data_IF_903512876306
#
_entry.id   IF_903512876306
#
_cell.length_a   1.000
_cell.length_b   1.000
_cell.length_c   1.000
_cell.angle_alpha   90.00
_cell.angle_beta   90.00
_cell.angle_gamma   90.00
#
_symmetry.space_group_name_H-M   'P 1'
#
loop_
_entity.id
_entity.type
_entity.pdbx_description
1 polymer ?
#
# COMPACT_ATOMS: atom_id res chain seq x y z
N UNK A 1 4.39 -12.63 -27.91
CA UNK A 1 3.38 -12.75 -26.69
C UNK A 1 2.68 -11.77 -26.90
N UNK A 2 1.17 -12.18 -26.34
CA UNK A 2 -0.13 -11.11 -26.39
C UNK A 2 0.06 -10.23 -25.03
N UNK A 3 -0.32 -9.14 -25.11
CA UNK A 3 -0.38 -7.78 -24.47
C UNK A 3 -0.65 -8.05 -22.83
N UNK A 4 -1.35 -8.63 -22.84
CA UNK A 4 -2.37 -9.44 -21.55
C UNK A 4 -1.27 -10.90 -20.79
N UNK A 5 -0.76 -11.29 -21.42
CA UNK A 5 0.38 -12.36 -20.88
C UNK A 5 1.15 -11.53 -20.38
N UNK A 6 2.12 -10.18 -21.00
CA UNK A 6 2.86 -9.94 -20.65
C UNK A 6 2.87 -8.62 -19.38
N UNK A 7 1.71 -8.24 -19.22
CA UNK A 7 1.22 -7.75 -18.17
C UNK A 7 0.82 -8.81 -16.83
N UNK A 8 0.18 -9.90 -17.37
CA UNK A 8 0.16 -10.82 -16.01
C UNK A 8 1.71 -10.96 -15.57
N UNK A 9 2.67 -11.46 -16.36
CA UNK A 9 4.04 -11.92 -16.13
C UNK A 9 4.64 -10.60 -15.21
N UNK A 10 4.34 -9.89 -15.70
CA UNK A 10 4.76 -8.46 -15.20
C UNK A 10 4.56 -8.34 -13.29
N UNK A 11 3.21 -8.65 -12.97
CA UNK A 11 2.13 -8.62 -12.05
C UNK A 11 2.82 -9.73 -10.87
N UNK A 12 2.57 -10.81 -11.78
CA UNK A 12 3.59 -12.07 -10.96
C UNK A 12 4.82 -11.86 -10.70
N UNK A 13 5.85 -11.32 -11.36
CA UNK A 13 7.00 -11.27 -10.81
C UNK A 13 7.36 -10.10 -9.77
N UNK A 14 6.51 -9.00 -9.82
CA UNK A 14 7.18 -8.09 -9.07
C UNK A 14 6.04 -8.43 -7.80
N UNK A 15 4.64 -8.92 -8.13
CA UNK A 15 4.18 -9.58 -6.81
C UNK A 15 4.85 -10.94 -6.08
N UNK A 16 5.65 -12.18 -6.38
CA UNK A 16 6.20 -13.00 -6.05
C UNK A 16 7.32 -12.54 -4.99
N UNK A 17 8.37 -11.65 -5.56
CA UNK A 17 9.58 -10.84 -4.90
C UNK A 17 8.87 -10.41 -3.67
N UNK A 18 8.21 -9.32 -3.83
CA UNK A 18 7.24 -8.45 -2.90
C UNK A 18 7.24 -9.43 -1.56
N UNK A 19 6.27 -10.36 -1.91
CA UNK A 19 5.68 -11.14 -1.27
C UNK A 19 6.73 -12.11 -0.37
N UNK A 20 7.36 -12.46 -1.29
CA UNK A 20 8.41 -13.28 -0.30
C UNK A 20 9.30 -12.67 1.09
N UNK A 21 9.25 -11.35 0.61
CA UNK A 21 9.87 -9.98 1.75
C UNK A 21 8.95 -10.05 2.75
N UNK A 22 7.69 -9.32 2.40
CA UNK A 22 6.95 -8.67 3.08
C UNK A 22 6.09 -10.55 4.40
N UNK A 23 6.18 -11.29 3.85
CA UNK A 23 5.99 -12.16 4.68
C UNK A 23 6.91 -12.40 5.91
N UNK A 24 7.96 -12.28 5.88
CA UNK A 24 9.36 -12.36 7.28
C UNK A 24 9.74 -11.09 7.62
N UNK A 25 9.00 -9.66 6.90
CA UNK A 25 9.91 -8.36 6.90
C UNK A 25 10.08 -8.03 8.45
N UNK A 26 9.36 -7.66 9.15
CA UNK A 26 9.59 -7.41 10.58
C UNK A 26 10.41 -8.30 11.49
N UNK A 27 10.24 -9.63 11.37
CA UNK A 27 11.40 -10.67 11.70
C UNK A 27 12.44 -10.46 11.42
N UNK A 28 12.59 -10.29 9.68
CA UNK A 28 13.90 -9.89 9.08
C UNK A 28 14.70 -8.50 10.15
N UNK A 29 13.61 -7.72 10.10
CA UNK A 29 14.37 -6.68 11.12
C UNK A 29 15.11 -6.87 12.13
N UNK A 30 14.01 -7.66 12.97
CA UNK A 30 14.60 -8.00 14.50
C UNK A 30 15.74 -8.85 14.11
N UNK A 31 16.15 -9.67 13.18
CA UNK A 31 17.49 -10.53 13.14
C UNK A 31 18.43 -9.66 12.95
N UNK A 32 18.30 -8.95 12.06
CA UNK A 32 19.57 -7.63 11.83
C UNK A 32 19.75 -6.82 12.52
N UNK A 33 19.13 -6.91 13.65
CA UNK A 33 19.59 -5.60 15.08
C UNK A 33 18.74 -4.60 15.62
N UNK A 34 17.46 -4.76 14.43
CA UNK A 34 16.60 -4.19 15.44
C UNK A 34 15.61 -4.32 16.18
N UNK A 35 15.64 -3.49 17.00
CA UNK A 35 14.61 -3.20 18.44
C UNK A 35 12.81 -3.26 17.84
N UNK A 36 12.23 -3.34 18.76
CA UNK A 36 10.91 -3.44 17.98
C UNK A 36 10.07 -2.26 17.98
N UNK A 37 10.69 -0.85 18.24
CA UNK A 37 10.49 0.47 18.18
C UNK A 37 11.04 0.87 17.37
N UNK A 38 12.33 0.09 16.61
CA UNK A 38 13.11 0.57 15.75
C UNK A 38 12.71 0.24 14.35
N UNK A 39 11.85 -0.91 14.16
CA UNK A 39 10.96 -1.98 12.78
C UNK A 39 10.25 -0.40 12.54
N UNK A 40 9.51 0.51 13.66
CA UNK A 40 8.22 1.01 13.39
C UNK A 40 8.89 2.13 12.69
N UNK A 41 10.35 2.57 13.27
CA UNK A 41 11.23 4.06 12.82
C UNK A 41 11.50 3.74 11.10
N UNK A 42 12.06 2.29 10.80
CA UNK A 42 12.46 2.08 9.48
C UNK A 42 10.93 2.29 8.38
N UNK A 43 9.90 1.57 8.94
CA UNK A 43 8.83 1.55 8.22
C UNK A 43 8.29 3.08 7.69
N UNK A 44 8.39 3.92 9.32
CA UNK A 44 7.94 5.30 8.87
C UNK A 44 8.91 6.10 8.31
N UNK A 45 10.34 6.06 8.19
CA UNK A 45 11.35 6.91 6.99
C UNK A 45 10.36 6.24 6.15
N UNK A 46 10.42 4.91 5.64
CA UNK A 46 10.27 4.12 4.15
C UNK A 46 8.87 5.37 3.93
N UNK A 47 8.04 5.43 4.38
CA UNK A 47 6.81 5.70 3.84
C UNK A 47 6.93 7.26 3.82
N UNK A 48 7.91 8.12 4.52
CA UNK A 48 8.09 9.67 4.16
C UNK A 48 8.79 9.43 3.33
N UNK A 49 9.94 8.81 2.77
CA UNK A 49 11.04 8.49 1.86
C UNK A 49 9.80 8.28 0.13
N UNK A 50 8.94 7.37 0.05
CA UNK A 50 8.11 7.65 -0.85
C UNK A 50 6.94 8.74 -0.69
N UNK A 51 6.53 8.84 0.12
CA UNK A 51 5.39 10.30 0.12
C UNK A 51 6.16 11.51 -0.56
N UNK A 52 7.43 11.68 -0.25
CA UNK A 52 8.16 13.04 -1.01
C UNK A 52 8.69 12.87 -2.39
N UNK A 53 9.07 11.16 -2.50
CA UNK A 53 9.89 11.17 -3.91
C UNK A 53 8.87 10.54 -5.26
N UNK A 54 7.68 10.66 -4.77
CA UNK A 54 6.81 9.98 -5.55
C UNK A 54 5.99 11.02 -6.61
N UNK A 55 5.64 12.01 -5.96
CA UNK A 55 5.58 13.22 -6.96
C UNK A 55 6.48 13.40 -7.79
N UNK A 56 7.63 14.08 -7.33
CA UNK A 56 8.77 14.34 -8.67
C UNK A 56 9.61 13.15 -9.14
N UNK A 57 9.05 12.13 -8.79
CA UNK A 57 9.77 10.83 -9.89
C UNK A 57 8.77 10.30 -10.51
N UNK A 58 7.17 10.48 -10.30
CA UNK A 58 6.49 10.56 -11.91
C UNK A 58 6.57 11.83 -12.15
N UNK A 59 6.70 12.64 -12.19
CA UNK A 59 6.76 13.91 -13.09
C UNK A 59 7.95 13.50 -14.02
N UNK A 60 9.15 13.09 -13.64
CA UNK A 60 10.20 12.48 -14.15
C UNK A 60 9.87 11.47 -14.89
N UNK A 61 9.02 10.63 -14.51
CA UNK A 61 8.63 9.30 -15.81
C UNK A 61 7.93 9.52 -16.57
N UNK A 62 7.01 10.33 -16.80
CA UNK A 62 6.27 11.10 -17.79
C UNK A 62 7.14 11.78 -18.52
N UNK A 63 8.15 12.19 -18.00
CA UNK A 63 9.01 12.99 -19.31
C UNK A 63 10.41 12.42 -19.59
N UNK A 64 10.98 11.05 -19.11
CA UNK A 64 11.86 11.08 -19.58
C UNK A 64 11.64 9.12 -20.11
N UNK A 65 10.48 8.92 -19.48
CA UNK A 65 9.85 7.55 -20.09
C UNK A 65 9.40 6.38 -18.94
N UNK A 66 8.66 6.00 -18.91
CA UNK A 66 8.14 5.12 -17.85
C UNK A 66 8.73 3.74 -17.66
N UNK A 67 9.09 3.34 -18.97
CA UNK A 67 9.48 1.90 -18.81
C UNK A 67 10.87 1.93 -18.07
N UNK A 68 11.68 3.26 -18.43
CA UNK A 68 12.78 3.60 -17.77
C UNK A 68 13.12 3.39 -16.48
N UNK A 69 12.15 4.56 -16.07
CA UNK A 69 11.59 4.55 -14.35
C UNK A 69 11.56 3.56 -13.85
N UNK A 70 10.60 2.63 -14.58
CA UNK A 70 10.12 1.19 -13.75
C UNK A 70 11.73 0.04 -13.63
N UNK A 71 12.36 0.58 -15.15
CA UNK A 71 13.87 -0.06 -14.83
C UNK A 71 14.40 0.39 -13.42
N UNK A 72 14.34 1.28 -13.64
CA UNK A 72 15.89 1.94 -12.39
C UNK A 72 14.72 1.62 -11.28
N UNK A 73 13.54 1.65 -10.79
CA UNK A 73 13.06 0.52 -9.51
C UNK A 73 13.75 -0.54 -9.62
N UNK A 74 13.71 -1.06 -10.63
CA UNK A 74 14.07 -2.53 -10.28
C UNK A 74 15.33 -2.69 -10.11
N UNK A 75 16.66 -1.87 -10.75
CA UNK A 75 17.78 -1.58 -10.06
C UNK A 75 17.86 -1.44 -8.61
N UNK A 76 17.28 -0.36 -8.59
CA UNK A 76 17.01 0.24 -6.67
C UNK A 76 16.79 -1.09 -5.78
N UNK A 77 15.86 -1.73 -6.30
CA UNK A 77 15.12 -2.88 -5.21
C UNK A 77 16.08 -3.91 -5.27
N UNK A 78 16.67 -4.55 -6.52
CA UNK A 78 18.23 -5.24 -6.19
C UNK A 78 19.62 -4.00 -5.80
N UNK A 79 20.00 -3.45 -5.84
CA UNK A 79 20.71 -2.57 -4.39
C UNK A 79 19.90 -2.62 -3.43
N UNK A 80 18.86 -2.43 -2.84
CA UNK A 80 18.20 -2.51 -1.41
C UNK A 80 18.56 -4.02 -0.88
N UNK A 81 18.45 -4.99 -1.67
CA UNK A 81 18.03 -6.45 -1.13
C UNK A 81 19.69 -6.45 -0.75
N UNK A 82 20.77 -6.49 -1.88
CA UNK A 82 21.84 -6.10 -1.70
C UNK A 82 22.47 -5.45 -0.35
N UNK A 83 22.06 -4.66 -0.03
CA UNK A 83 22.43 -3.92 0.78
C UNK A 83 21.99 -4.39 2.18
N UNK A 84 20.46 -4.99 2.72
CA UNK A 84 20.10 -5.43 3.27
C UNK A 84 20.43 -6.88 3.62
N UNK A 85 21.65 -7.33 2.61
CA UNK A 85 22.35 -8.44 2.92
C UNK A 85 23.62 -8.75 3.65
N UNK A 86 24.18 -7.25 2.68
CA UNK A 86 25.58 -7.49 2.81
C UNK A 86 26.04 -6.32 4.27
N UNK A 87 24.97 -5.66 4.56
CA UNK A 87 25.17 -4.77 5.77
C UNK A 87 23.90 -5.03 7.18
N UNK A 88 23.99 -6.17 7.56
CA UNK A 88 23.18 -7.12 8.31
C UNK A 88 23.32 -6.29 9.79
N UNK A 89 22.75 -5.11 9.99
CA UNK A 89 23.08 -4.06 11.33
C UNK A 89 21.75 -3.42 10.64
N UNK A 90 21.26 -2.16 11.94
CA UNK A 90 19.81 -1.14 12.15
C UNK A 90 20.88 -0.54 10.71
N UNK A 91 21.68 0.07 10.87
CA UNK A 91 22.15 0.97 9.75
C UNK A 91 21.79 0.88 8.37
N UNK A 92 22.40 -0.56 7.91
CA UNK A 92 21.56 -1.26 6.77
C UNK A 92 20.42 -1.56 6.61
N UNK A 93 19.89 -1.92 7.46
CA UNK A 93 18.02 -1.79 7.81
C UNK A 93 17.93 -0.12 6.73
N UNK A 94 18.35 0.83 7.69
CA UNK A 94 17.56 1.83 7.26
C UNK A 94 18.26 2.69 5.88
N UNK A 95 19.46 2.14 5.81
CA UNK A 95 19.95 2.18 4.30
C UNK A 95 19.16 1.90 3.49
N UNK A 96 19.61 0.36 3.56
CA UNK A 96 18.27 -0.83 2.46
C UNK A 96 16.62 0.00 1.86
N UNK A 97 16.25 0.20 3.22
CA UNK A 97 14.92 0.59 3.23
C UNK A 97 14.66 1.87 2.84
N UNK A 98 15.84 2.88 2.55
CA UNK A 98 15.42 4.40 1.97
C UNK A 98 15.70 3.95 0.52
N UNK A 99 16.55 3.17 0.06
CA UNK A 99 16.49 2.21 -1.30
C UNK A 99 15.52 1.88 -1.76
N UNK A 100 14.90 1.05 -1.21
CA UNK A 100 13.43 0.42 -1.14
C UNK A 100 12.71 1.24 -1.62
N UNK A 101 12.68 2.32 -0.90
CA UNK A 101 11.74 3.18 -0.61
C UNK A 101 11.42 4.67 -2.27
N UNK A 102 12.55 4.57 -2.43
CA UNK A 102 13.22 5.25 -3.79
C UNK A 102 12.47 4.20 -4.73
N UNK A 103 13.37 2.80 -5.28
CA UNK A 103 12.22 1.88 -5.96
C UNK A 103 10.93 1.97 -5.87
N UNK A 104 10.39 2.04 -5.08
CA UNK A 104 8.75 1.99 -4.81
C UNK A 104 8.11 3.19 -5.46
N UNK A 105 9.04 4.57 -4.98
CA UNK A 105 8.22 5.58 -5.47
C UNK A 105 8.48 5.62 -7.20
N UNK A 106 9.58 5.42 -7.58
CA UNK A 106 10.31 5.07 -9.24
C UNK A 106 9.51 4.29 -9.90
N UNK A 107 8.67 2.98 -9.07
CA UNK A 107 7.51 2.57 -9.88
C UNK A 107 6.82 2.67 -9.96
N UNK A 108 5.47 3.91 -8.96
CA UNK A 108 5.30 4.09 -9.15
C UNK A 108 4.14 4.67 -9.77
N UNK A 109 2.81 3.90 -10.36
CA UNK A 109 2.20 4.93 -11.58
C UNK A 109 2.58 4.09 -12.95
N UNK A 110 3.92 4.16 -12.88
CA UNK A 110 4.86 3.96 -14.50
C UNK A 110 4.02 2.76 -15.72
N UNK A 111 3.93 1.40 -15.15
CA UNK A 111 3.69 0.29 -15.80
C UNK A 111 2.24 0.47 -15.75
N UNK A 112 1.38 0.65 -14.80
CA UNK A 112 -0.27 1.05 -14.69
C UNK A 112 -0.81 1.99 -15.48
N UNK A 113 -0.31 3.15 -15.68
CA UNK A 113 -0.30 4.40 -16.65
C UNK A 113 0.07 4.07 -18.60
N UNK A 114 1.43 3.47 -18.20
CA UNK A 114 1.70 2.78 -19.53
C UNK A 114 0.62 2.06 -20.03
N UNK A 115 0.42 1.11 -19.40
CA UNK A 115 -0.62 -0.10 -19.92
C UNK A 115 -2.30 0.34 -19.90
N UNK A 116 -2.72 1.66 -19.51
CA UNK A 116 -3.80 2.02 -19.66
C UNK A 116 -3.53 2.48 -21.33
N UNK A 117 -2.59 3.67 -21.12
CA UNK A 117 -2.25 4.16 -23.04
C UNK A 117 -2.65 3.21 -23.86
N UNK A 118 -1.87 1.39 -23.78
CA UNK A 118 -1.50 1.03 -24.53
C UNK A 118 -3.27 0.51 -24.85
N UNK A 119 -3.85 0.01 -23.86
CA UNK A 119 -5.47 -0.66 -23.77
C UNK A 119 -5.95 0.57 -25.26
N UNK A 120 -5.55 1.99 -24.69
CA UNK A 120 -6.76 2.90 -25.34
C UNK A 120 -5.98 2.72 -26.73
N UNK A 121 -4.75 2.81 -27.11
CA UNK A 121 -4.33 2.99 -28.58
C UNK A 121 -4.57 1.78 -29.11
N UNK A 122 -5.11 0.55 -28.57
CA UNK A 122 -5.49 -0.87 -29.27
C UNK A 122 -6.83 -0.67 -29.52
N UNK A 123 -7.67 0.35 -28.98
CA UNK A 123 -9.04 0.34 -28.88
C UNK A 123 -9.63 -0.46 -28.38
N UNK A 124 -9.36 -0.54 -27.37
CA UNK A 124 -9.77 -1.26 -26.00
C UNK A 124 -10.47 -0.73 -25.08
N UNK A 125 -10.60 0.40 -25.32
CA UNK A 125 -11.30 1.17 -23.91
C UNK A 125 -12.62 0.33 -23.34
N UNK A 126 -13.28 -0.22 -23.72
CA UNK A 126 -14.34 -0.23 -23.23
C UNK A 126 -14.11 -1.98 -22.22
N UNK A 127 -12.77 -2.34 -22.47
CA UNK A 127 -12.35 -3.53 -21.86
C UNK A 127 -11.25 -3.09 -20.55
N UNK A 128 -11.28 -1.67 -20.60
CA UNK A 128 -10.28 -1.38 -20.02
C UNK A 128 -10.36 -1.76 -18.03
N UNK A 129 -11.23 -1.75 -17.56
CA UNK A 129 -11.84 -2.46 -16.57
C UNK A 129 -11.70 -3.89 -16.36
N UNK A 130 -11.69 -4.23 -16.68
CA UNK A 130 -11.29 -6.05 -16.90
C UNK A 130 -9.60 -5.92 -17.29
N UNK A 131 -9.05 -5.33 -17.88
CA UNK A 131 -7.60 -5.56 -18.33
C UNK A 131 -7.11 -5.09 -16.70
N UNK A 132 -7.08 -3.84 -16.18
CA UNK A 132 -6.95 -3.47 -14.32
C UNK A 132 -7.61 -4.31 -13.64
N UNK A 133 -8.49 -4.99 -13.94
CA UNK A 133 -8.60 -6.14 -12.41
C UNK A 133 -7.95 -7.32 -13.05
N UNK A 134 -7.93 -8.17 -13.76
CA UNK A 134 -6.84 -8.69 -14.29
C UNK A 134 -5.24 -8.61 -14.05
N UNK A 135 -4.79 -7.38 -13.97
CA UNK A 135 -3.84 -7.31 -13.58
C UNK A 135 -3.52 -7.29 -11.75
N UNK A 136 -4.62 -6.55 -11.26
CA UNK A 136 -4.37 -6.61 -10.00
C UNK A 136 -4.51 -7.92 -9.20
N UNK A 137 -5.55 -8.91 -9.71
CA UNK A 137 -5.45 -10.05 -9.49
C UNK A 137 -4.29 -11.23 -9.72
N UNK A 138 -3.91 -10.72 -10.94
CA UNK A 138 -2.16 -11.41 -11.06
C UNK A 138 -1.09 -10.90 -9.93
N UNK A 139 -1.45 -9.64 -9.70
CA UNK A 139 -0.83 -9.07 -8.43
C UNK A 139 -0.61 -9.93 -7.13
N UNK A 140 -1.64 -9.62 -7.19
CA UNK A 140 -2.40 -10.53 -5.78
C UNK A 140 -2.04 -11.90 -5.61
N UNK A 141 -2.02 -12.71 -6.69
CA UNK A 141 -1.80 -14.17 -6.90
C UNK A 141 0.16 -14.07 -6.33
N UNK A 142 0.75 -13.22 -7.54
CA UNK A 142 2.17 -13.31 -7.01
C UNK A 142 2.87 -13.08 -5.75
N UNK A 143 1.95 -11.96 -5.36
CA UNK A 143 2.23 -11.56 -3.50
C UNK A 143 1.71 -12.98 -2.72
N UNK A 144 0.33 -13.23 -2.91
CA UNK A 144 0.24 -14.99 -1.92
C UNK A 144 1.12 -15.57 -2.01
N UNK A 145 1.59 -16.34 -3.52
CA UNK A 145 2.57 -17.27 -4.08
C UNK A 145 3.57 -16.94 -3.17
N UNK A 146 4.44 -15.42 -3.69
CA UNK A 146 5.51 -15.04 -2.84
C UNK A 146 5.83 -15.08 -1.21
N UNK A 147 4.69 -14.88 -0.84
CA UNK A 147 3.94 -15.04 0.58
C UNK A 147 4.52 -16.33 1.64
N UNK A 148 3.59 -16.99 0.91
CA UNK A 148 3.75 -18.43 1.36
C UNK A 148 5.04 -19.36 0.92
N UNK A 149 6.16 -18.70 -0.44
CA UNK A 149 7.39 -18.98 -0.30
C UNK A 149 8.27 -18.39 0.39
N UNK A 150 8.46 -17.47 0.53
CA UNK A 150 8.83 -16.50 1.63
C UNK A 150 8.85 -16.81 3.00
N UNK A 151 7.29 -17.72 3.55
CA UNK A 151 7.28 -18.08 4.91
C UNK A 151 7.98 -19.13 4.85
N UNK A 152 8.28 -20.65 3.96
CA UNK A 152 9.30 -21.40 3.56
C UNK A 152 10.67 -21.44 3.38
N UNK A 153 11.30 -19.93 2.88
CA UNK A 153 12.35 -19.77 2.13
C UNK A 153 13.46 -20.14 3.60
N UNK A 154 13.51 -19.34 4.94
CA UNK A 154 14.51 -19.78 5.83
C UNK A 154 14.70 -21.57 5.90
N UNK A 155 13.74 -22.22 5.68
CA UNK A 155 13.91 -23.24 6.21
C UNK A 155 14.15 -24.17 4.85
N UNK A 156 14.27 -24.09 3.80
CA UNK A 156 14.81 -24.30 2.34
C UNK A 156 15.91 -24.02 2.14
N UNK A 157 16.27 -23.39 2.85
CA UNK A 157 17.73 -21.93 2.84
C UNK A 157 18.56 -22.37 3.94
N UNK A 158 18.18 -23.85 5.10
CA UNK A 158 18.49 -23.87 5.79
C UNK A 158 20.45 -24.00 5.90
N UNK A 159 20.66 -24.99 4.86
CA UNK A 159 22.11 -25.34 4.90
C UNK A 159 22.69 -24.64 3.94
N UNK A 160 22.41 -23.56 3.54
CA UNK A 160 22.92 -22.33 2.56
C UNK A 160 24.05 -21.14 3.88
N UNK A 161 24.79 -20.19 3.09
CA UNK A 161 25.72 -19.42 3.76
C UNK A 161 24.82 -18.05 4.43
N UNK A 162 24.36 -17.57 5.43
CA UNK A 162 23.28 -16.74 5.76
C UNK A 162 23.82 -15.97 7.24
N UNK A 163 23.45 -14.48 7.03
CA UNK A 163 23.35 -13.88 8.68
C UNK A 163 22.59 -14.32 9.50
N UNK A 164 21.58 -14.50 9.05
CA UNK A 164 20.13 -15.07 9.92
C UNK A 164 19.14 -15.44 8.73
N UNK A 165 18.45 -16.37 9.35
CA UNK A 165 17.15 -17.63 8.63
C UNK A 165 16.65 -16.80 7.72
N UNK A 166 16.37 -15.24 7.62
CA UNK A 166 15.63 -14.39 6.84
C UNK A 166 16.27 -13.77 5.79
N UNK A 167 17.62 -14.11 6.31
CA UNK A 167 18.49 -13.68 4.75
C UNK A 167 18.10 -13.34 3.38
N UNK A 168 17.58 -14.84 2.97
CA UNK A 168 17.48 -15.36 1.69
C UNK A 168 16.34 -14.97 1.54
N UNK A 169 15.33 -14.39 1.62
CA UNK A 169 13.94 -13.74 1.59
C UNK A 169 14.69 -12.07 0.90
N UNK A 170 15.63 -11.90 1.30
CA UNK A 170 16.12 -10.54 0.88
C UNK A 170 16.65 -10.37 -0.54
N UNK A 171 17.63 -11.93 -0.53
CA UNK A 171 18.58 -12.71 -1.66
C UNK A 171 17.25 -12.45 -2.56
N UNK A 172 16.05 -13.31 -2.67
CA UNK A 172 15.01 -13.84 -3.30
C UNK A 172 14.44 -12.75 -4.00
N UNK A 173 14.12 -11.50 -3.30
CA UNK A 173 13.65 -10.38 -4.00
C UNK A 173 14.19 -9.18 -4.87
N UNK A 174 15.83 -9.24 -4.15
CA UNK A 174 16.69 -9.29 -5.18
C UNK A 174 16.92 -9.64 -5.99
N UNK A 175 16.86 -10.97 -6.38
CA UNK A 175 16.84 -12.32 -7.49
C UNK A 175 15.86 -11.85 -8.60
N UNK A 176 14.60 -11.23 -7.89
CA UNK A 176 13.33 -11.37 -8.98
C UNK A 176 13.70 -10.15 -8.88
N UNK A 177 13.91 -9.38 -8.57
CA UNK A 177 14.09 -7.85 -9.42
C UNK A 177 15.28 -8.27 -10.68
N UNK A 178 16.43 -8.65 -10.30
CA UNK A 178 17.28 -8.71 -11.46
C UNK A 178 16.70 -9.88 -12.96
N UNK A 179 15.84 -10.29 -12.66
CA UNK A 179 15.14 -11.75 -13.32
C UNK A 179 14.11 -11.07 -14.31
N UNK A 180 13.35 -9.83 -13.64
CA UNK A 180 12.42 -9.15 -13.86
C UNK A 180 12.74 -7.80 -15.27
N UNK A 181 14.48 -7.36 -14.83
CA UNK A 181 14.92 -6.53 -15.16
C UNK A 181 15.43 -6.97 -16.38
N UNK A 182 16.12 -8.29 -16.80
CA UNK A 182 16.47 -9.14 -17.59
C UNK A 182 15.05 -9.24 -18.58
N UNK A 183 14.11 -9.61 -17.81
CA UNK A 183 12.77 -9.75 -18.97
C UNK A 183 12.34 -8.58 -19.70
N UNK A 184 12.85 -7.29 -19.03
CA UNK A 184 11.91 -6.15 -19.60
C UNK A 184 12.25 -5.71 -20.48
N UNK A 185 13.16 -5.94 -21.59
CA UNK A 185 12.85 -5.82 -22.96
C UNK A 185 11.91 -6.91 -23.64
N UNK A 186 11.20 -8.05 -22.87
CA UNK A 186 10.64 -8.60 -23.67
C UNK A 186 9.08 -8.56 -23.53
N UNK A 187 9.16 -8.06 -21.97
CA UNK A 187 7.76 -7.73 -21.75
C UNK A 187 7.27 -6.14 -21.98
N UNK A 188 8.04 -5.07 -22.31
CA UNK A 188 7.92 -3.61 -22.42
C UNK A 188 8.68 -3.68 -23.96
N UNK A 189 7.66 -3.09 -24.63
CA UNK A 189 8.05 -1.90 -26.30
C UNK A 189 7.49 -0.36 -26.03
N UNK A 190 8.58 0.08 -25.70
CA UNK A 190 8.69 1.78 -26.05
C UNK A 190 7.85 1.85 -27.85
N UNK A 191 7.12 1.69 -27.59
CA UNK A 191 5.90 2.25 -28.76
C UNK A 191 6.09 3.63 -28.95
N UNK A 192 6.38 4.35 -30.21
CA UNK A 192 6.42 5.96 -30.07
C UNK A 192 5.45 6.44 -28.93
N UNK A 193 5.84 7.26 -28.00
CA UNK A 193 5.37 7.70 -27.24
C UNK A 193 4.62 8.63 -27.54
N UNK A 194 2.63 8.24 -27.31
CA UNK A 194 1.72 9.66 -27.93
C UNK A 194 2.42 10.78 -26.63
N UNK A 195 3.49 11.26 -27.12
CA UNK A 195 3.86 12.89 -26.83
C UNK A 195 2.80 13.86 -27.43
N UNK A 196 1.90 13.84 -27.72
CA UNK A 196 0.49 14.85 -27.42
C UNK A 196 -0.12 15.03 -26.25
N UNK A 197 1.00 15.37 -25.59
CA UNK A 197 0.40 16.24 -24.46
C UNK A 197 0.57 17.40 -25.12
N UNK A 198 -0.54 18.15 -25.19
CA UNK A 198 -0.88 19.69 -25.57
C UNK A 198 0.58 20.47 -24.31
N UNK A 199 0.64 21.21 -24.89
CA UNK A 199 2.05 21.81 -24.06
C UNK A 199 1.43 23.12 -23.19
N UNK A 200 0.56 23.25 -23.83
CA UNK A 200 -0.44 24.38 -23.10
C UNK A 200 -0.99 24.28 -21.52
N UNK A 201 -0.87 23.05 -21.25
CA UNK A 201 -1.61 22.90 -20.15
C UNK A 201 -0.58 22.84 -18.96
N UNK A 202 -0.16 24.78 -18.01
CA UNK A 202 -0.06 24.54 -16.91
C UNK A 202 1.32 23.24 -15.87
N UNK A 203 2.21 23.49 -15.80
CA UNK A 203 2.87 23.27 -14.98
C UNK A 203 2.30 22.42 -14.12
N UNK A 204 3.00 20.98 -14.04
CA UNK A 204 2.61 19.78 -12.80
C UNK A 204 2.33 20.27 -11.18
N UNK A 205 3.34 21.32 -10.97
CA UNK A 205 2.90 21.88 -9.53
C UNK A 205 1.76 23.15 -9.87
N UNK A 206 1.70 23.68 -10.72
CA UNK A 206 0.07 24.58 -10.49
C UNK A 206 -1.03 23.65 -10.65
N UNK A 207 -1.31 22.68 -11.17
CA UNK A 207 -2.43 21.92 -11.05
C UNK A 207 -2.48 21.30 -10.11
N UNK A 208 -1.17 21.00 -8.77
CA UNK A 208 -1.06 20.03 -7.96
C UNK A 208 -1.60 21.15 -6.73
N UNK A 209 -1.43 22.27 -7.06
CA UNK A 209 -1.58 23.76 -5.74
C UNK A 209 -3.01 24.13 -6.07
N UNK A 210 -3.46 24.04 -7.79
CA UNK A 210 -4.87 23.95 -7.70
C UNK A 210 -5.97 23.30 -7.38
N UNK A 211 -5.22 21.51 -7.06
CA UNK A 211 -6.33 20.84 -6.41
C UNK A 211 -5.89 20.79 -5.14
N UNK A 212 -5.40 21.03 -4.62
CA UNK A 212 -5.22 21.38 -3.06
C UNK A 212 -6.01 22.11 -2.64
N UNK A 213 -5.61 23.68 -3.15
CA UNK A 213 -7.25 24.52 -3.09
C UNK A 213 -8.63 23.96 -3.51
N UNK A 214 -8.58 22.92 -4.20
CA UNK A 214 -9.92 22.66 -4.16
C UNK A 214 -10.51 21.73 -3.45
N UNK A 215 -9.49 20.96 -2.78
CA UNK A 215 -9.52 19.83 -1.87
C UNK A 215 -9.86 20.17 -0.61
N UNK A 216 -9.32 21.37 -0.08
CA UNK A 216 -9.36 22.16 1.46
C UNK A 216 -10.51 22.70 1.15
N UNK A 217 -11.55 23.24 0.14
CA UNK A 217 -12.17 24.25 0.18
C UNK A 217 -13.57 23.39 -0.11
N UNK A 218 -13.71 21.70 -0.93
CA UNK A 218 -14.70 21.14 -0.59
C UNK A 218 -14.78 20.21 0.10
N UNK A 219 -15.82 20.29 1.31
CA UNK A 219 -15.92 19.39 2.42
C UNK A 219 -15.82 18.34 2.40
N UNK A 220 -16.53 17.62 0.86
CA UNK A 220 -16.77 16.08 1.04
C UNK A 220 -15.10 15.38 0.69
N UNK A 221 -14.47 15.94 -0.01
CA UNK A 221 -13.22 15.68 -0.28
C UNK A 221 -11.80 16.20 0.73
N UNK A 222 -11.87 16.30 1.38
CA UNK A 222 -11.32 17.33 2.93
C UNK A 222 -11.60 16.55 3.46
N UNK A 223 -13.04 15.92 3.70
CA UNK A 223 -13.52 14.54 5.22
C UNK A 223 -12.66 13.71 4.53
N UNK A 224 -12.80 13.39 2.99
CA UNK A 224 -12.46 11.80 2.65
C UNK A 224 -10.65 11.77 2.98
N UNK A 225 -9.77 13.15 2.52
CA UNK A 225 -8.51 13.09 3.12
C UNK A 225 -8.08 12.66 4.49
N UNK A 226 -8.74 13.46 5.30
CA UNK A 226 -8.49 13.29 6.57
C UNK A 226 -8.75 12.07 7.17
N UNK A 227 -9.94 11.64 6.48
CA UNK A 227 -10.54 9.78 6.68
C UNK A 227 -9.43 9.00 6.75
N UNK A 228 -8.94 9.30 5.05
CA UNK A 228 -7.89 8.09 4.17
C UNK A 228 -6.03 8.47 5.12
N UNK A 229 -6.04 10.23 5.57
CA UNK A 229 -4.78 9.94 6.75
C UNK A 229 -4.98 8.91 8.34
N UNK A 230 -6.52 8.82 8.81
CA UNK A 230 -6.73 8.30 9.85
C UNK A 230 -6.93 6.86 9.91
N UNK A 231 -7.16 6.26 8.53
CA UNK A 231 -7.01 5.00 8.13
C UNK A 231 -5.92 4.53 7.75
N UNK A 232 -4.53 5.28 7.62
CA UNK A 232 -3.11 5.11 7.83
C UNK A 232 -2.34 4.99 8.76
N UNK A 233 -3.00 5.98 10.23
CA UNK A 233 -2.59 5.52 11.12
C UNK A 233 -2.61 4.23 11.95
N UNK A 234 -4.28 3.87 11.68
CA UNK A 234 -4.16 2.27 11.78
C UNK A 234 -3.48 1.30 11.36
N UNK A 235 -3.41 1.41 9.73
CA UNK A 235 -2.87 0.38 9.66
C UNK A 235 -1.39 0.02 9.08
N UNK A 236 -0.75 1.64 9.56
CA UNK A 236 0.69 1.59 9.82
C UNK A 236 1.22 0.71 10.87
N UNK A 237 0.29 1.08 12.04
CA UNK A 237 0.46 0.71 13.28
C UNK A 237 0.67 -1.19 13.65
N UNK A 238 -0.33 -1.56 12.61
CA UNK A 238 -1.03 -2.85 12.82
C UNK A 238 0.77 -3.51 11.78
N UNK A 239 0.72 -3.24 10.62
CA UNK A 239 1.44 -3.54 9.63
C UNK A 239 3.02 -3.89 10.08
N UNK A 240 3.30 -2.59 10.70
CA UNK A 240 4.86 -2.42 11.69
C UNK A 240 4.77 -3.33 12.52
N UNK A 241 3.64 -3.83 13.50
CA UNK A 241 4.16 -4.16 14.39
C UNK A 241 3.51 -5.72 14.87
N UNK A 242 2.76 -6.12 13.96
CA UNK A 242 1.87 -7.78 13.82
C UNK A 242 2.87 -8.75 14.19
N UNK A 243 4.08 -8.90 13.14
CA UNK A 243 5.24 -9.91 13.07
C UNK A 243 6.09 -9.94 14.40
N UNK A 244 6.55 -8.73 15.08
CA UNK A 244 7.15 -8.39 16.22
C UNK A 244 6.02 -9.10 17.37
N UNK A 245 4.76 -8.64 17.40
CA UNK A 245 3.73 -8.91 18.34
C UNK A 245 3.21 -10.63 18.62
N UNK A 246 3.39 -11.11 17.29
CA UNK A 246 3.24 -12.57 17.01
C UNK A 246 4.33 -13.27 17.68
N UNK A 247 5.31 -13.04 17.71
CA UNK A 247 6.81 -13.72 18.17
C UNK A 247 6.69 -12.98 19.75
N UNK A 248 6.18 -12.58 20.29
CA UNK A 248 5.79 -12.02 21.83
C UNK A 248 5.03 -13.47 22.14
N UNK A 249 4.34 -13.62 21.46
CA UNK A 249 2.87 -14.68 21.49
C UNK A 249 3.30 -15.59 21.80
N UNK A 250 4.35 -16.31 20.60
CA UNK A 250 5.07 -17.15 20.49
C UNK A 250 6.25 -17.86 20.02
N UNK A 251 7.29 -17.37 20.94
CA UNK A 251 8.31 -17.26 20.55
C UNK A 251 9.40 -18.77 19.80
N UNK A 252 8.08 -20.08 19.95
CA UNK A 252 8.65 -21.21 18.87
C UNK A 252 7.84 -20.67 17.39
N UNK A 253 7.81 -19.90 17.27
CA UNK A 253 6.42 -19.49 16.29
C UNK A 253 7.92 -20.12 14.61
N UNK A 254 7.18 -21.20 13.83
CA UNK A 254 7.98 -21.14 12.32
C UNK A 254 7.42 -20.15 11.60
N UNK A 255 8.59 -19.81 10.46
CA UNK A 255 8.57 -19.06 9.65
C UNK A 255 7.19 -19.25 8.73
N UNK A 256 7.31 -20.53 8.40
CA UNK A 256 6.20 -20.95 7.07
C UNK A 256 4.66 -19.81 8.21
N UNK A 257 4.42 -19.76 8.77
CA UNK A 257 3.46 -19.63 9.44
C UNK A 257 3.14 -18.12 9.33
N UNK A 258 4.53 -17.12 9.43
CA UNK A 258 3.83 -15.75 8.76
C UNK A 258 3.95 -15.78 7.32
N UNK A 259 4.05 -16.50 6.39
CA UNK A 259 4.26 -16.80 4.65
C UNK A 259 1.81 -17.07 5.20
N UNK A 260 1.53 -18.16 5.91
CA UNK A 260 0.39 -18.04 5.46
C UNK A 260 -0.64 -17.20 6.12
N UNK A 261 0.08 -16.53 7.01
CA UNK A 261 -0.74 -15.24 7.31
C UNK A 261 -0.55 -14.27 6.63
N UNK A 262 0.39 -13.82 6.01
CA UNK A 262 0.53 -12.59 4.75
C UNK A 262 -0.36 -13.11 3.89
N UNK A 263 -0.52 -14.55 3.36
CA UNK A 263 -1.35 -14.94 2.18
C UNK A 263 -2.90 -14.37 2.23
N UNK A 264 -2.92 -14.81 4.05
CA UNK A 264 -4.28 -14.71 4.36
C UNK A 264 -4.27 -13.51 4.35
N UNK A 265 -3.69 -12.23 4.59
CA UNK A 265 -3.68 -10.87 4.36
C UNK A 265 -4.52 -10.49 3.35
N UNK A 266 -3.79 -10.98 1.93
CA UNK A 266 -3.73 -10.49 0.75
C UNK A 266 -5.15 -11.35 -0.03
N UNK A 267 -5.51 -12.36 0.49
CA UNK A 267 -6.75 -13.12 0.35
C UNK A 267 -7.67 -12.15 0.51
N UNK A 268 -7.89 -11.23 1.96
CA UNK A 268 -8.75 -10.67 2.51
C UNK A 268 -8.65 -9.42 1.72
N UNK A 269 -7.56 -8.52 0.91
CA UNK A 269 -7.38 -7.60 0.58
C UNK A 269 -8.41 -7.77 -0.80
N UNK A 270 -8.35 -9.18 -1.45
CA UNK A 270 -9.12 -9.58 -2.75
C UNK A 270 -10.78 -9.90 -2.40
N UNK A 271 -10.43 -10.61 -1.33
CA UNK A 271 -12.25 -11.00 -0.76
C UNK A 271 -13.16 -9.76 -0.22
N UNK A 272 -12.52 -9.01 0.28
CA UNK A 272 -13.51 -8.02 1.12
C UNK A 272 -13.85 -6.86 0.48
N UNK A 273 -13.43 -6.65 -1.01
CA UNK A 273 -14.21 -5.47 -1.85
C UNK A 273 -15.31 -6.38 -1.83
N UNK A 274 -15.61 -7.63 -2.32
CA UNK A 274 -16.52 -8.62 -2.91
C UNK A 274 -17.31 -9.08 -2.00
N UNK A 275 -16.73 -9.38 -0.54
CA UNK A 275 -17.88 -9.73 0.34
C UNK A 275 -19.03 -8.32 0.54
N UNK A 276 -18.11 -7.20 1.24
CA UNK A 276 -18.74 -5.89 1.33
C UNK A 276 -19.52 -5.37 0.53
N UNK A 277 -18.96 -5.06 -0.88
CA UNK A 277 -19.59 -4.85 -1.83
C UNK A 277 -21.18 -5.49 -1.92
N UNK A 278 -21.09 -6.80 -1.98
CA UNK A 278 -22.48 -7.57 -1.95
C UNK A 278 -23.33 -7.41 -0.74
N UNK A 279 -22.81 -7.60 0.54
CA UNK A 279 -23.15 -6.74 1.40
C UNK A 279 -23.80 -5.80 1.56
N UNK A 280 -23.17 -4.45 0.85
CA UNK A 280 -23.58 -3.07 1.02
C UNK A 280 -24.79 -3.16 -0.07
N UNK A 281 -24.70 -3.99 -1.70
CA UNK A 281 -26.15 -4.22 -2.52
C UNK A 281 -27.52 -4.71 -1.08
N UNK A 282 -27.34 -6.10 -0.87
CA UNK A 282 -28.42 -6.23 -0.11
C UNK A 282 -28.82 -4.83 1.14
N UNK A 283 -28.26 -4.77 1.94
CA UNK A 283 -28.17 -4.18 2.80
C UNK A 283 -29.05 -2.48 2.35
N UNK A 284 -28.47 -2.14 1.14
CA UNK A 284 -29.08 -1.26 0.38
C UNK A 284 -28.28 -0.02 1.90
N UNK A 285 -26.90 -0.52 1.87
CA UNK A 285 -26.41 0.68 2.69
C UNK A 285 -25.45 2.13 2.18
N UNK A 286 -25.49 2.86 1.75
CA UNK A 286 -25.18 3.79 1.37
C UNK A 286 -23.33 4.10 1.17
N UNK A 287 -22.60 4.49 -0.09
CA UNK A 287 -21.16 4.65 0.61
C UNK A 287 -21.03 5.53 1.27
N UNK A 288 -21.37 7.02 2.00
CA UNK A 288 -21.37 7.72 2.70
C UNK A 288 -21.57 7.08 4.15
N UNK A 289 -22.62 6.23 4.51
CA UNK A 289 -22.98 5.54 5.64
C UNK A 289 -21.85 4.31 6.15
N UNK A 290 -21.02 3.69 4.88
CA UNK A 290 -20.13 3.08 4.80
C UNK A 290 -18.63 4.01 5.52
N UNK A 291 -18.80 4.70 4.78
CA UNK A 291 -17.44 5.73 5.18
C UNK A 291 -17.74 6.59 6.62
N UNK A 292 -18.80 6.61 7.06
CA UNK A 292 -19.28 6.93 8.52
C UNK A 292 -18.78 6.48 9.68
N UNK A 293 -19.34 5.33 9.27
CA UNK A 293 -18.51 3.88 10.39
C UNK A 293 -17.12 3.40 10.45
N UNK A 294 -17.06 3.59 9.21
CA UNK A 294 -15.74 2.83 8.58
C UNK A 294 -14.67 3.08 10.27
N UNK A 295 -14.39 4.68 10.30
CA UNK A 295 -13.34 4.42 11.54
C UNK A 295 -13.51 4.05 13.23
N UNK A 296 -14.70 3.90 13.19
CA UNK A 296 -15.24 3.28 14.68
C UNK A 296 -15.06 1.70 14.28
N UNK A 297 -15.41 0.87 13.31
CA UNK A 297 -15.16 0.04 13.14
C UNK A 297 -13.72 -0.19 13.41
N UNK A 298 -12.94 -0.07 12.45
CA UNK A 298 -11.13 -0.21 12.40
C UNK A 298 -10.66 0.03 14.24
N UNK A 299 -11.45 1.38 14.63
CA UNK A 299 -10.63 1.30 15.91
C UNK A 299 -11.13 0.34 16.42
N UNK A 300 -12.47 -0.17 16.86
CA UNK A 300 -12.73 -1.19 17.49
C UNK A 300 -12.00 -2.59 17.15
N UNK A 301 -11.77 -2.85 16.31
CA UNK A 301 -10.79 -3.85 15.47
C UNK A 301 -9.58 -4.04 16.00
N UNK A 302 -8.78 -3.02 15.69
CA UNK A 302 -7.45 -2.08 16.19
C UNK A 302 -7.60 -2.52 17.83
N UNK A 303 -8.54 -1.95 18.74
CA UNK A 303 -8.41 -2.44 20.27
C UNK A 303 -8.88 -4.10 20.90
N UNK A 304 -9.43 -4.83 20.19
CA UNK A 304 -9.88 -6.10 20.54
C UNK A 304 -8.67 -6.55 20.05
N UNK A 305 -7.73 -6.47 18.75
CA UNK A 305 -6.11 -6.78 18.78
C UNK A 305 -5.63 -6.68 19.43
N UNK A 306 -5.41 -5.61 20.45
CA UNK A 306 -4.52 -5.11 21.06
C UNK A 306 -4.55 -5.87 22.42
N UNK A 307 -5.73 -6.92 22.52
CA UNK A 307 -6.04 -8.05 23.74
C UNK A 307 -5.50 -9.34 23.44
N UNK A 308 -5.36 -9.52 22.07
CA UNK A 308 -4.82 -10.76 22.18
C UNK A 308 -3.68 -11.55 22.52
N UNK A 309 -3.95 -12.60 23.16
CA UNK A 309 -2.79 -13.35 23.56
C UNK A 309 -2.61 -14.65 23.07
N UNK A 310 -3.46 -15.20 22.29
CA UNK A 310 -3.56 -16.56 22.08
C UNK A 310 -3.49 -16.53 20.22
N UNK A 311 -1.96 -17.10 20.19
CA UNK A 311 -1.84 -17.65 18.39
C UNK A 311 -3.25 -16.92 17.66
N UNK A 312 -4.13 -18.29 17.81
CA UNK A 312 -5.46 -18.46 16.65
C UNK A 312 -6.58 -16.99 16.72
N UNK A 313 -6.75 -16.52 17.99
CA UNK A 313 -7.18 -15.10 18.36
C UNK A 313 -6.21 -14.16 18.12
N UNK A 314 -5.40 -14.07 18.18
CA UNK A 314 -4.78 -12.93 17.20
C UNK A 314 -5.06 -13.20 15.69
N UNK A 315 -4.63 -13.93 15.14
CA UNK A 315 -4.71 -14.14 13.37
C UNK A 315 -6.08 -13.79 13.00
N UNK A 316 -6.85 -14.31 14.04
CA UNK A 316 -8.60 -14.18 13.62
C UNK A 316 -8.70 -12.53 13.67
N UNK A 317 -8.40 -11.95 15.21
CA UNK A 317 -8.50 -10.53 14.97
C UNK A 317 -7.70 -9.49 13.87
N UNK A 318 -6.68 -9.99 13.38
CA UNK A 318 -5.74 -9.57 12.63
C UNK A 318 -6.28 -9.33 11.48
N UNK A 319 -6.63 -10.55 10.46
CA UNK A 319 -7.49 -10.74 9.64
C UNK A 319 -8.80 -10.58 9.08
N UNK A 320 -9.43 -10.41 10.33
CA UNK A 320 -10.42 -9.55 10.25
C UNK A 320 -10.82 -8.09 10.53
N UNK A 321 -9.32 -7.23 11.27
CA UNK A 321 -9.48 -6.27 10.79
C UNK A 321 -8.48 -6.30 9.39
N UNK A 322 -7.88 -6.55 9.05
CA UNK A 322 -7.77 -6.74 7.57
C UNK A 322 -8.61 -6.19 6.76
N UNK A 323 -9.70 -7.41 6.70
CA UNK A 323 -10.97 -7.65 5.90
C UNK A 323 -11.81 -5.69 5.98
N UNK A 324 -11.66 -5.50 7.07
CA UNK A 324 -12.82 -4.33 7.61
C UNK A 324 -11.91 -3.25 6.66
N UNK A 325 -10.58 -3.16 6.84
CA UNK A 325 -9.69 -1.70 6.07
C UNK A 325 -9.91 -1.83 4.59
N UNK A 326 -10.11 -3.28 4.34
CA UNK A 326 -10.08 -3.00 2.53
C UNK A 326 -11.08 -2.80 1.88
N UNK A 327 -12.49 -2.13 3.05
CA UNK A 327 -13.48 -1.49 2.45
C UNK A 327 -13.43 -0.60 2.34
N UNK A 328 -11.86 0.45 2.35
CA UNK A 328 -12.59 2.20 2.27
C UNK A 328 -12.31 2.47 0.89
N UNK A 329 -11.58 1.74 -0.21
CA UNK A 329 -11.09 1.85 -1.58
C UNK A 329 -12.31 1.84 -1.86
N UNK A 330 -13.18 0.93 -2.69
CA UNK A 330 -14.45 1.58 -3.63
C UNK A 330 -15.32 2.75 -3.08
N UNK A 331 -15.97 2.53 -1.58
CA UNK A 331 -16.92 3.94 -0.79
C UNK A 331 -16.49 4.94 -1.14
N UNK A 332 -14.87 5.27 -0.65
CA UNK A 332 -14.04 6.40 -0.87
C UNK A 332 -13.89 6.83 -2.57
N UNK A 333 -13.65 5.76 -3.19
CA UNK A 333 -13.44 6.30 -5.07
C UNK A 333 -14.93 6.60 -5.56
N UNK A 334 -16.04 6.02 -4.89
CA UNK A 334 -17.63 6.55 -5.40
C UNK A 334 -17.75 7.94 -4.55
N UNK A 335 -17.45 8.08 -3.50
CA UNK A 335 -17.61 9.38 -3.16
C UNK A 335 -16.98 10.33 -3.59
N UNK A 336 -15.55 10.10 -3.53
CA UNK A 336 -14.38 11.00 -3.96
C UNK A 336 -14.68 11.72 -5.68
N UNK A 337 -14.94 10.49 -6.34
CA UNK A 337 -15.63 11.05 -7.81
C UNK A 337 -16.93 11.63 -8.03
N UNK A 338 -17.60 11.19 -7.40
CA UNK A 338 -18.59 12.31 -7.39
C UNK A 338 -18.57 13.78 -7.24
N UNK A 339 -17.51 13.96 -5.67
CA UNK A 339 -17.21 15.33 -5.46
C UNK A 339 -16.14 16.10 -6.05
N UNK A 340 -15.51 15.27 -6.93
CA UNK A 340 -14.54 16.20 -7.70
C UNK A 340 -14.93 16.31 -9.67
N UNK A 341 -14.89 17.44 -9.90
CA UNK A 341 -14.33 17.59 -11.37
C UNK A 341 -13.64 16.84 -12.02
N UNK A 342 -13.49 16.65 -13.31
CA UNK A 342 -12.77 15.10 -14.23
C UNK A 342 -11.52 15.98 -14.03
N UNK A 343 -10.95 17.50 -14.48
CA UNK A 343 -10.08 17.95 -14.40
C UNK A 343 -9.23 18.11 -13.01
N UNK A 344 -9.58 17.72 -12.06
CA UNK A 344 -8.57 17.41 -10.44
C UNK A 344 -8.88 16.34 -10.09
N UNK A 345 -9.56 15.37 -10.81
CA UNK A 345 -9.85 13.98 -10.76
C UNK A 345 -8.22 12.83 -10.22
N UNK A 346 -7.61 13.06 -10.70
CA UNK A 346 -6.52 12.25 -11.06
C UNK A 346 -5.70 12.89 -9.55
N UNK A 347 -5.17 14.22 -9.59
CA UNK A 347 -4.91 14.33 -8.69
C UNK A 347 -5.21 15.08 -7.21
N UNK A 348 -6.60 14.45 -7.07
CA UNK A 348 -7.24 14.15 -6.03
C UNK A 348 -7.33 12.96 -5.07
N UNK A 349 -6.93 12.07 -6.00
CA UNK A 349 -6.80 10.43 -5.83
C UNK A 349 -5.20 10.21 -5.57
N UNK A 350 -4.03 11.31 -6.21
CA UNK A 350 -2.27 11.41 -5.44
C UNK A 350 -2.55 11.95 -4.20
N UNK A 351 -3.14 13.17 -3.77
CA UNK A 351 -3.11 13.42 -2.63
C UNK A 351 -4.07 12.90 -1.40
N UNK A 352 -5.25 11.53 -1.64
CA UNK A 352 -5.70 10.80 -1.03
C UNK A 352 -4.63 9.52 -0.72
N UNK A 353 -3.82 9.42 -1.44
CA UNK A 353 -2.70 8.26 -1.03
C UNK A 353 -1.31 8.75 -0.65
N UNK A 354 -0.84 10.36 -0.65
CA UNK A 354 -0.21 10.88 -0.08
C UNK A 354 -0.75 11.06 1.69
N UNK A 355 -2.03 11.83 1.94
CA UNK A 355 -2.51 11.47 3.32
C UNK A 355 -2.72 10.33 4.10
N UNK A 356 -3.23 9.36 3.34
CA UNK A 356 -2.95 7.85 4.05
C UNK A 356 -1.62 7.89 4.17
N UNK A 357 -0.16 7.64 3.43
CA UNK A 357 0.90 7.40 3.84
C UNK A 357 1.47 8.60 4.92
N UNK A 358 1.17 9.68 4.57
CA UNK A 358 1.30 11.06 5.67
C UNK A 358 0.84 10.31 6.97
N UNK A 359 -0.43 10.52 6.92
CA UNK A 359 -0.70 9.57 8.16
C UNK A 359 -0.18 8.18 8.75
N UNK A 360 0.08 7.30 8.03
CA UNK A 360 0.76 6.04 8.45
C UNK A 360 2.17 6.86 8.96
N UNK A 361 3.09 7.28 8.33
CA UNK A 361 4.26 7.84 8.78
C UNK A 361 4.62 8.67 10.37
N UNK A 362 3.52 9.68 10.35
CA UNK A 362 3.39 10.11 11.65
C UNK A 362 2.81 9.50 12.78
N UNK A 363 1.97 8.61 12.53
CA UNK A 363 1.76 7.46 13.68
C UNK A 363 2.96 6.25 14.12
N UNK A 364 3.70 5.72 12.97
CA UNK A 364 4.47 5.02 13.34
C UNK A 364 5.65 5.78 13.85
N UNK A 365 6.10 6.57 13.61
CA UNK A 365 7.29 7.91 14.12
C UNK A 365 7.27 7.96 15.60
N UNK A 366 5.57 8.85 15.44
CA UNK A 366 5.59 8.97 16.71
C UNK A 366 5.41 8.16 18.27
N UNK A 367 4.33 6.62 17.63
CA UNK A 367 3.90 5.71 18.49
C UNK A 367 5.32 4.98 18.62
N UNK A 368 6.22 4.93 17.65
CA UNK A 368 7.95 4.14 18.18
C UNK A 368 8.01 4.67 19.90
N UNK A 369 7.82 5.39 20.61
CA UNK A 369 8.47 5.69 21.33
C UNK A 369 7.44 5.35 22.69
N UNK A 370 5.94 5.58 22.25
CA UNK A 370 5.35 5.05 23.14
C UNK A 370 5.58 2.86 23.12
N UNK A 371 5.70 2.57 22.10
CA UNK A 371 6.07 0.97 21.73
C UNK A 371 7.59 1.04 22.36
N UNK A 372 8.28 1.82 22.70
CA UNK A 372 9.46 1.54 23.20
C UNK A 372 9.09 1.15 24.65
N UNK A 373 8.31 2.26 25.44
CA UNK A 373 8.49 2.17 26.66
C UNK A 373 7.34 1.77 27.36
N UNK A 374 6.04 1.12 26.50
CA UNK A 374 4.74 0.61 27.05
C UNK A 374 4.52 -0.74 26.16
N UNK A 375 4.99 -0.79 25.09
CA UNK A 375 4.85 -2.00 24.37
C UNK A 375 3.85 -1.85 23.11
N UNK A 376 3.82 -2.92 22.39
CA UNK A 376 3.55 -2.75 21.22
C UNK A 376 1.61 -2.42 21.04
N UNK A 377 1.32 -3.66 22.13
CA UNK A 377 -0.26 -3.40 22.80
C UNK A 377 -1.10 -2.05 23.34
N UNK A 378 0.11 -1.19 23.62
CA UNK A 378 -0.49 0.01 24.41
C UNK A 378 -0.29 0.99 22.89
N UNK A 379 0.63 0.71 22.12
CA UNK A 379 0.52 1.93 20.99
C UNK A 379 -0.48 1.38 20.19
N UNK A 380 -0.92 0.09 19.79
CA UNK A 380 -2.18 -0.14 19.78
C UNK A 380 -3.90 0.26 20.76
N UNK A 381 -3.75 0.41 21.63
CA UNK A 381 -4.60 0.89 22.23
C UNK A 381 -4.73 2.64 22.12
N UNK A 382 -3.58 3.28 21.78
CA UNK A 382 -3.81 5.05 21.91
C UNK A 382 -4.08 5.26 20.09
N UNK A 383 -3.24 4.65 19.35
CA UNK A 383 -3.84 4.37 17.55
C UNK A 383 -5.64 4.22 17.67
N UNK A 384 -5.88 2.75 18.34
CA UNK A 384 -7.44 3.00 18.41
C UNK A 384 -8.10 4.18 19.11
N UNK A 385 -7.82 4.13 20.23
CA UNK A 385 -8.28 5.69 21.04
C UNK A 385 -8.71 6.71 20.04
N UNK A 386 -7.33 7.52 19.20
CA UNK A 386 -7.12 8.22 18.51
C UNK A 386 -8.27 7.97 16.91
N UNK A 387 -8.30 6.99 16.62
CA UNK A 387 -9.67 6.61 15.65
C UNK A 387 -10.63 6.72 16.53
N UNK A 388 -11.29 5.90 17.23
CA UNK A 388 -12.36 6.18 18.06
C UNK A 388 -12.99 7.58 18.57
N UNK A 389 -11.64 8.57 19.05
CA UNK A 389 -12.58 9.74 19.05
C UNK A 389 -12.73 10.78 17.68
N UNK A 390 -12.14 10.30 16.40
CA UNK A 390 -11.92 10.94 15.35
C UNK A 390 -13.50 10.33 14.83
N UNK A 391 -13.50 8.84 15.28
CA UNK A 391 -14.89 8.30 14.95
C UNK A 391 -16.06 9.47 15.07
N UNK A 392 -16.07 9.75 16.54
CA UNK A 392 -17.11 10.48 17.25
C UNK A 392 -17.33 11.82 16.86
N UNK A 393 -16.06 12.36 16.59
CA UNK A 393 -15.86 13.56 16.23
C UNK A 393 -16.82 14.03 14.74
N UNK A 394 -16.00 12.63 14.16
CA UNK A 394 -16.87 13.01 12.48
C UNK A 394 -18.55 12.81 12.74
N UNK A 395 -18.82 11.22 13.38
CA UNK A 395 -20.61 11.32 13.57
C UNK A 395 -21.05 12.25 13.99
N UNK A 396 -20.70 13.34 15.13
CA UNK A 396 -20.78 15.04 15.33
C UNK A 396 -20.95 15.45 14.22
N UNK A 397 -20.05 15.99 13.47
CA UNK A 397 -19.96 16.48 12.49
C UNK A 397 -20.31 16.71 10.83
N UNK A 398 -20.62 15.22 10.49
CA UNK A 398 -21.74 14.66 9.74
C UNK A 398 -23.23 14.59 9.69
N UNK A 399 -23.19 14.26 10.80
CA UNK A 399 -24.81 13.93 11.44
C UNK A 399 -25.77 15.11 11.08
N UNK A 400 -24.86 16.38 11.37
CA UNK A 400 -25.68 18.19 11.54
C UNK A 400 -25.50 18.37 9.82
N UNK A 401 -25.57 17.48 9.21
CA UNK A 401 -25.02 18.06 7.40
C UNK A 401 -26.22 17.59 6.51
N UNK A 402 -27.09 18.53 5.66
CA UNK A 402 -27.85 17.75 4.64
C UNK A 402 -26.61 17.02 3.88
N UNK A 403 -27.20 16.19 3.13
CA UNK A 403 -26.49 15.21 1.71
C UNK A 403 -26.64 16.68 1.04
N UNK A 404 -25.26 16.74 1.18
CA UNK A 404 -24.41 17.66 -0.48
C UNK A 404 -25.46 17.60 -1.74
N UNK A 405 -25.81 19.11 -2.66
CA UNK A 405 -26.42 18.14 -3.72
C UNK A 405 -25.12 17.69 -4.73
N UNK A 406 -25.30 16.45 -5.92
CA UNK A 406 -24.62 16.40 -6.82
C UNK A 406 -23.83 17.20 -7.48
N UNK A 407 -22.77 17.19 -7.93
CA UNK A 407 -22.01 18.49 -8.36
C UNK A 407 -22.80 18.55 -9.72
N UNK A 408 -22.87 19.84 -9.94
CA UNK A 408 -23.80 19.99 -11.61
C UNK A 408 -22.65 19.58 -12.80
N UNK A 409 -23.45 18.67 -13.03
CA UNK A 409 -22.04 18.38 -14.51
C UNK A 409 -22.60 19.50 -15.39
N UNK A 410 -21.49 20.06 -15.06
CA UNK A 410 -21.89 21.35 -16.47
C UNK A 410 -22.39 20.54 -17.72
N UNK A 411 -22.98 21.05 -18.60
CA UNK A 411 -23.51 20.89 -19.92
C UNK A 411 -23.03 22.55 -19.24
N UNK A 412 -21.62 22.45 -19.94
CA UNK A 412 -21.27 23.98 -20.51
C UNK A 412 -22.01 24.32 -21.70
N UNK A 413 -22.61 25.44 -21.96
CA UNK A 413 -22.92 26.13 -23.67
C UNK A 413 -21.29 26.32 -23.90
#
# INVERSE_FOLDING_TARGET
MSFRLRLTLHNLLSGLGLGAFLAVQGVFMGEHGAEVWQIGLIIGLFAVIVAIAEVPLGVLADTRGRIAFFRLALVLQALAGAILVLLPNFWGLIAGASVLALSTASASGTIDAWAVERVKAEGHEERLQQYLGGFQAAMAAGVTAGAILGGYLPELTANLPRHAPTSWNAVFMAGMAVVHLILSPYLYHEGETLSDVDEEESHPAGRMRAAISFAVRTFDVRDILILGAMIGVGLAMVEGYWQPRLIEIDTSMAYDRFGWITAGYFAMAILGPLLIGAFAQVSGISPRAQLLVLPAIIAAALWLLSFQTGFWAFVAAYLGLMLVTTKAGPAESTVMNRATPDRYRSSVHSLSSLMMRGGAAVAVLLLAVVVKTYGIDTGWKIAAGILGAYAVLRLIVLGRRPPSPPAETGTGQ
#
